data_IF_179535104197
#
_entry.id   IF_179535104197
#
_cell.length_a   1.000
_cell.length_b   1.000
_cell.length_c   1.000
_cell.angle_alpha   90.00
_cell.angle_beta   90.00
_cell.angle_gamma   90.00
#
_symmetry.space_group_name_H-M   'P 1'
#
loop_
_entity.id
_entity.type
_entity.pdbx_description
1 polymer ?
#
# COMPACT_ATOMS: atom_id res chain seq x y z
N UNK A 1 13.61 5.45 -4.49
CA UNK A 1 12.09 6.30 -3.70
C UNK A 1 12.02 5.52 -2.19
N UNK A 2 11.87 6.91 -1.41
CA UNK A 2 11.59 6.50 0.23
C UNK A 2 10.24 6.17 -0.07
N UNK A 3 9.47 5.39 1.15
CA UNK A 3 7.81 5.11 1.48
C UNK A 3 7.30 6.48 1.66
N UNK A 4 8.38 6.96 2.69
CA UNK A 4 7.73 8.27 3.13
C UNK A 4 7.67 9.72 2.35
N UNK A 5 8.62 9.72 1.61
CA UNK A 5 9.02 10.80 0.15
C UNK A 5 7.62 10.78 -0.80
N UNK A 6 7.92 9.51 -0.99
CA UNK A 6 6.87 8.92 -2.12
C UNK A 6 5.08 9.38 -1.64
N UNK A 7 5.05 9.07 -0.41
CA UNK A 7 3.71 9.39 -0.36
C UNK A 7 3.17 11.03 0.47
N UNK A 8 4.22 11.60 0.82
CA UNK A 8 4.66 13.60 1.18
C UNK A 8 4.34 14.19 -0.55
N UNK A 9 5.03 13.06 -1.23
CA UNK A 9 5.47 14.00 -2.82
C UNK A 9 4.24 14.12 -4.11
N UNK A 10 3.54 12.15 -3.38
CA UNK A 10 2.05 12.08 -4.14
C UNK A 10 0.76 12.71 -3.87
N UNK A 11 1.26 13.24 -2.40
CA UNK A 11 -0.38 13.60 -1.52
C UNK A 11 -1.23 12.00 -2.11
N UNK A 12 -0.26 10.71 -1.96
CA UNK A 12 -1.43 9.49 -2.12
C UNK A 12 -1.44 8.66 -0.74
N UNK A 13 -2.23 9.45 0.44
CA UNK A 13 -2.82 8.79 1.36
C UNK A 13 -4.13 9.34 1.78
N UNK A 14 -4.89 8.07 2.11
CA UNK A 14 -5.64 8.12 2.14
C UNK A 14 -6.77 7.58 3.48
N UNK A 15 -6.91 8.38 4.72
CA UNK A 15 -7.18 7.29 5.71
C UNK A 15 -8.91 7.70 6.31
N UNK A 16 -8.71 6.41 6.73
CA UNK A 16 -9.86 5.90 7.24
C UNK A 16 -11.66 5.95 5.91
N UNK A 17 -11.03 5.27 4.95
CA UNK A 17 -11.64 5.08 3.72
C UNK A 17 -12.89 4.41 3.87
N UNK A 18 -13.73 4.69 3.25
CA UNK A 18 -15.51 3.71 3.12
C UNK A 18 -15.26 3.05 1.77
N UNK A 19 -15.48 1.96 1.94
CA UNK A 19 -15.42 0.84 0.52
C UNK A 19 -16.32 -0.38 0.99
N UNK A 20 -16.85 -1.29 -0.03
CA UNK A 20 -17.84 -1.89 0.44
C UNK A 20 -17.54 -3.51 0.36
N UNK A 21 -16.31 -3.76 -0.99
CA UNK A 21 -15.57 -4.94 -1.34
C UNK A 21 -13.66 -3.85 -1.44
N UNK A 22 -13.16 -5.21 -1.70
CA UNK A 22 -11.57 -5.49 -1.52
C UNK A 22 -11.30 -4.46 -2.62
N UNK A 23 -12.03 -4.89 -4.05
CA UNK A 23 -11.72 -4.34 -5.27
C UNK A 23 -12.01 -2.74 -5.32
N UNK A 24 -12.91 -2.25 -4.19
CA UNK A 24 -13.16 -0.73 -4.31
C UNK A 24 -12.13 -0.11 -3.61
N UNK A 25 -11.67 -0.81 -2.48
CA UNK A 25 -10.66 -0.56 -1.56
C UNK A 25 -9.59 -0.51 -2.51
N UNK A 26 -8.89 -1.47 -3.21
CA UNK A 26 -7.81 -1.34 -4.05
C UNK A 26 -7.68 -0.41 -5.25
N UNK A 27 -8.99 0.18 -5.91
CA UNK A 27 -9.42 1.17 -6.67
C UNK A 27 -8.91 2.88 -5.90
N UNK A 28 -9.36 2.86 -4.58
CA UNK A 28 -8.68 4.06 -3.74
C UNK A 28 -7.37 4.09 -3.68
N UNK A 29 -6.31 3.44 -3.82
CA UNK A 29 -5.02 3.19 -4.29
C UNK A 29 -4.26 3.61 -4.99
N UNK A 30 -4.75 2.66 -6.31
CA UNK A 30 -4.38 2.73 -7.60
C UNK A 30 -5.26 4.62 -8.35
N UNK A 31 -6.09 5.04 -7.83
CA UNK A 31 -6.45 6.07 -8.10
C UNK A 31 -5.42 7.31 -7.98
N UNK A 32 -4.89 6.92 -6.49
CA UNK A 32 -4.10 8.26 -5.80
C UNK A 32 -3.15 8.11 -7.18
N UNK A 33 -2.19 6.53 -6.93
CA UNK A 33 -1.58 7.13 -7.44
C UNK A 33 -1.57 7.51 -9.57
N UNK A 34 -2.47 7.14 -10.36
CA UNK A 34 -2.75 7.66 -11.24
C UNK A 34 -3.18 8.63 -11.02
N UNK A 35 -3.76 9.81 -10.20
CA UNK A 35 -3.28 11.31 -10.64
C UNK A 35 -2.25 11.40 -10.30
N UNK A 36 -1.25 11.22 -9.27
CA UNK A 36 -0.09 11.58 -8.99
C UNK A 36 1.04 11.25 -10.33
N UNK A 37 0.62 10.67 -11.77
CA UNK A 37 0.99 10.38 -12.80
C UNK A 37 2.13 8.74 -12.33
N UNK A 38 2.27 8.32 -11.30
CA UNK A 38 2.91 6.84 -10.83
C UNK A 38 2.71 6.31 -11.77
N UNK A 39 1.18 5.42 -11.85
CA UNK A 39 0.50 4.91 -13.03
C UNK A 39 -0.21 4.75 -13.96
N UNK A 40 -0.13 4.40 -14.71
CA UNK A 40 -1.65 4.41 -15.90
C UNK A 40 -2.85 3.94 -15.44
N UNK A 41 -4.16 4.18 -15.26
CA UNK A 41 -5.25 3.67 -15.15
C UNK A 41 -5.60 1.86 -15.39
N UNK A 42 -4.69 1.83 -16.32
CA UNK A 42 -5.23 0.30 -16.63
C UNK A 42 -4.34 -1.01 -15.52
N UNK A 43 -3.65 -0.27 -14.80
CA UNK A 43 -2.98 -0.69 -13.62
C UNK A 43 -3.73 -1.36 -12.72
N UNK A 44 -5.08 -0.37 -12.75
CA UNK A 44 -6.00 -1.10 -11.57
C UNK A 44 -6.57 -3.12 -12.39
N UNK A 45 -6.92 -2.72 -13.29
CA UNK A 45 -7.56 -3.73 -14.03
C UNK A 45 -6.57 -5.24 -14.08
N UNK A 46 -5.07 -4.54 -14.11
CA UNK A 46 -4.33 -5.45 -14.39
C UNK A 46 -3.77 -6.22 -12.65
N UNK A 47 -4.10 -5.22 -11.82
CA UNK A 47 -3.95 -6.09 -10.59
C UNK A 47 -5.12 -7.03 -10.03
N UNK A 48 -6.45 -6.66 -10.96
CA UNK A 48 -7.73 -7.29 -10.60
C UNK A 48 -7.74 -8.69 -11.58
N UNK A 49 -6.81 -9.12 -12.48
CA UNK A 49 -6.74 -9.93 -13.14
C UNK A 49 -5.72 -10.77 -12.69
N UNK A 50 -4.78 -10.38 -12.05
CA UNK A 50 -3.64 -11.22 -11.41
C UNK A 50 -4.12 -12.06 -9.59
N UNK A 51 -5.48 -11.43 -9.65
CA UNK A 51 -6.40 -11.73 -8.43
C UNK A 51 -6.84 -12.71 -8.85
N UNK A 52 -7.48 -12.78 -9.96
CA UNK A 52 -8.32 -13.98 -10.63
C UNK A 52 -7.37 -15.16 -10.81
N UNK A 53 -6.34 -14.92 -11.64
CA UNK A 53 -5.23 -16.02 -12.11
C UNK A 53 -5.18 -16.56 -10.53
N UNK A 54 -4.13 -15.56 -9.49
CA UNK A 54 -3.46 -16.21 -8.72
C UNK A 54 -3.85 -16.19 -6.94
N UNK A 55 -5.23 -15.66 -7.01
CA UNK A 55 -5.97 -15.47 -5.37
C UNK A 55 -4.99 -14.35 -4.90
N UNK A 56 -5.82 -13.79 -3.55
CA UNK A 56 -5.11 -12.66 -3.02
C UNK A 56 -3.73 -12.79 -2.71
N UNK A 57 -2.92 -12.97 -3.67
CA UNK A 57 -1.43 -12.71 -3.73
C UNK A 57 -0.57 -11.53 -2.79
N UNK A 58 -1.27 -10.46 -2.83
CA UNK A 58 -0.69 -9.46 -2.05
C UNK A 58 -1.37 -8.84 -0.74
N UNK A 59 -2.32 -10.09 -0.45
CA UNK A 59 -2.45 -9.76 1.15
C UNK A 59 -1.04 -10.34 2.06
N UNK A 60 -0.31 -9.77 2.35
CA UNK A 60 0.98 -10.40 2.76
C UNK A 60 1.01 -10.73 4.59
N UNK A 61 0.20 -10.16 5.52
CA UNK A 61 -0.20 -9.90 6.85
C UNK A 61 -1.13 -9.92 7.57
N UNK A 62 -1.50 -10.32 8.26
CA UNK A 62 -2.52 -9.60 8.92
C UNK A 62 -3.27 -8.90 9.01
N UNK A 63 -4.05 -8.29 8.10
CA UNK A 63 -4.83 -6.78 8.46
C UNK A 63 -3.86 -5.90 7.40
N UNK A 64 -3.11 -6.55 6.15
CA UNK A 64 -2.57 -5.71 5.32
C UNK A 64 -2.32 -6.51 4.07
N UNK A 65 -2.56 -5.43 3.36
CA UNK A 65 -2.34 -5.74 1.69
C UNK A 65 -1.58 -4.63 0.99
N UNK A 66 -0.66 -5.50 -0.01
CA UNK A 66 -0.52 -4.64 -0.66
C UNK A 66 -0.11 -4.90 -1.90
N UNK A 67 -1.30 -4.21 -2.48
CA UNK A 67 -1.70 -4.60 -4.23
C UNK A 67 -0.43 -3.75 -4.86
N UNK A 68 -0.23 -4.60 -5.70
CA UNK A 68 0.68 -4.27 -6.88
C UNK A 68 0.51 -5.34 -8.58
N UNK A 69 0.99 -4.58 -9.33
CA UNK A 69 0.91 -5.27 -10.65
C UNK A 69 2.40 -5.32 -10.87
N UNK A 70 2.89 -5.66 -12.44
CA UNK A 70 3.81 -5.80 -13.15
C UNK A 70 4.11 -3.87 -13.59
N UNK A 71 5.62 -4.32 -13.69
CA UNK A 71 6.10 -3.28 -14.30
C UNK A 71 5.55 -2.78 -15.66
N UNK A 72 5.37 -3.78 -16.53
CA UNK A 72 4.78 -3.41 -18.15
C UNK A 72 2.89 -3.41 -17.88
N UNK A 73 2.52 -3.08 -16.84
CA UNK A 73 0.87 -3.17 -17.00
C UNK A 73 0.67 -1.92 -16.50
N UNK A 74 1.85 -0.58 -16.82
CA UNK A 74 1.28 0.57 -17.00
C UNK A 74 2.37 1.10 -15.57
N UNK A 75 3.26 0.51 -14.88
CA UNK A 75 4.20 1.72 -14.18
C UNK A 75 4.29 2.71 -14.69
N UNK A 76 4.43 4.17 -14.75
CA UNK A 76 5.38 5.03 -14.78
C UNK A 76 6.30 5.32 -14.19
N UNK A 77 6.50 5.62 -13.23
CA UNK A 77 7.64 5.08 -11.88
C UNK A 77 7.45 4.48 -10.77
N UNK A 78 8.18 4.55 -10.00
CA UNK A 78 8.14 4.22 -8.82
C UNK A 78 7.44 4.79 -7.69
N UNK A 79 6.32 4.15 -6.74
CA UNK A 79 5.47 4.76 -6.01
C UNK A 79 4.60 4.13 -4.91
N UNK A 80 4.32 4.95 -3.97
CA UNK A 80 3.19 4.06 -2.94
C UNK A 80 2.50 5.22 -3.14
N UNK A 81 1.02 4.38 -2.54
CA UNK A 81 -0.35 4.77 -1.95
C UNK A 81 -0.29 4.32 -0.46
N UNK A 82 -0.78 4.75 0.29
CA UNK A 82 -1.65 4.68 1.57
C UNK A 82 -2.73 4.59 1.69
N UNK A 83 -3.88 3.38 1.98
CA UNK A 83 -5.21 3.49 2.54
C UNK A 83 -5.22 2.83 3.89
N UNK A 84 -5.95 3.52 4.44
CA UNK A 84 -6.60 2.63 5.96
C UNK A 84 -8.04 2.81 5.74
N UNK A 85 -8.40 1.57 6.35
CA UNK A 85 -10.35 1.68 5.91
C UNK A 85 -11.24 2.01 7.54
N UNK A 86 -11.68 2.53 7.58
CA UNK A 86 -12.49 2.80 8.21
C UNK A 86 -13.47 1.13 8.86
N UNK A 87 -13.80 0.40 8.01
CA UNK A 87 -14.29 -0.72 8.52
C UNK A 87 -12.79 -1.66 7.88
N UNK A 88 -12.89 -3.01 8.19
CA UNK A 88 -11.60 -4.24 7.70
C UNK A 88 -12.88 -4.77 6.01
N UNK A 89 -12.27 -5.26 5.18
CA UNK A 89 -12.70 -6.06 4.61
C UNK A 89 -12.23 -7.37 4.16
N UNK A 90 -12.94 -8.07 3.63
CA UNK A 90 -12.84 -9.53 3.15
C UNK A 90 -11.75 -9.63 2.07
N UNK A 91 -10.74 -9.94 2.11
CA UNK A 91 -10.06 -10.38 0.74
C UNK A 91 -10.03 -11.92 0.10
N UNK A 92 -10.52 -12.30 0.81
CA UNK A 92 -10.62 -14.21 0.60
C UNK A 92 -9.16 -14.47 0.65
N UNK A 93 -8.21 -14.12 1.67
CA UNK A 93 -7.06 -14.65 2.59
C UNK A 93 -7.39 -15.88 3.34
N UNK A 94 -7.11 -16.56 2.94
CA UNK A 94 -7.24 -17.96 4.38
C UNK A 94 -6.66 -17.49 5.45
N UNK A 95 -5.41 -16.72 5.95
CA UNK A 95 -5.09 -16.94 7.59
C UNK A 95 -4.84 -15.11 7.59
N UNK A 96 -4.55 -14.28 6.85
CA UNK A 96 -4.59 -12.77 6.99
C UNK A 96 -6.15 -11.36 6.58
N UNK A 97 -7.45 -12.25 6.85
CA UNK A 97 -8.51 -11.21 6.98
C UNK A 97 -8.94 -11.27 7.90
N UNK A 98 -9.25 -10.01 8.29
CA UNK A 98 -9.69 -8.92 7.43
C UNK A 98 -8.86 -8.02 7.00
N UNK A 99 -9.02 -7.28 6.35
CA UNK A 99 -7.35 -6.37 5.74
C UNK A 99 -8.57 -4.71 5.92
N UNK A 100 -7.58 -4.21 6.46
CA UNK A 100 -8.21 -2.62 6.85
C UNK A 100 -6.75 -1.30 6.08
N UNK A 101 -5.45 -2.33 6.26
CA UNK A 101 -4.55 -1.11 5.54
C UNK A 101 -4.15 -1.75 4.59
N UNK A 102 -3.99 -1.12 3.31
CA UNK A 102 -3.36 -1.49 1.70
C UNK A 102 -2.40 -0.36 1.64
N UNK A 103 -1.44 -0.73 0.90
CA UNK A 103 -0.08 -0.44 0.68
C UNK A 103 -0.03 -0.43 -0.67
N UNK A 104 -0.39 0.49 -1.46
CA UNK A 104 -0.14 0.29 -3.11
C UNK A 104 1.10 0.12 -3.46
N UNK A 105 1.67 -0.48 -4.30
CA UNK A 105 3.38 -0.60 -5.09
C UNK A 105 3.24 -0.26 -6.44
N UNK A 106 3.97 0.34 -6.81
CA UNK A 106 4.09 0.32 -8.44
C UNK A 106 5.99 0.62 -8.41
N UNK A 107 6.33 -0.48 -9.00
CA UNK A 107 7.53 -0.56 -8.97
C UNK A 107 8.08 -0.54 -10.67
N UNK A 108 9.01 -0.10 -10.56
CA UNK A 108 9.61 0.56 -12.30
C UNK A 108 10.66 -1.51 -12.98
N UNK A 109 10.90 -1.74 -11.95
CA UNK A 109 11.69 -2.96 -12.08
C UNK A 109 11.97 -3.64 -10.75
N UNK A 110 12.04 -5.07 -11.13
CA UNK A 110 11.85 -6.03 -10.04
C UNK A 110 12.99 -5.44 -8.94
N UNK A 111 14.30 -5.33 -8.85
CA UNK A 111 15.18 -4.52 -7.94
C UNK A 111 14.38 -3.25 -7.15
N UNK A 112 13.48 -2.31 -7.80
CA UNK A 112 12.77 -1.34 -7.19
C UNK A 112 11.54 -2.13 -6.05
N UNK A 113 10.82 -3.01 -6.68
CA UNK A 113 9.74 -4.12 -6.13
C UNK A 113 10.44 -4.57 -4.55
N UNK A 114 11.78 -5.34 -4.97
CA UNK A 114 12.47 -5.68 -3.63
C UNK A 114 13.11 -4.97 -2.64
N UNK A 115 13.70 -4.43 -3.47
CA UNK A 115 14.70 -3.28 -2.31
C UNK A 115 13.84 -2.89 -1.91
N UNK A 116 13.39 -1.47 -2.74
CA UNK A 116 12.48 -0.13 -2.58
C UNK A 116 11.22 -0.53 -1.51
N UNK A 117 10.68 -1.25 -2.20
CA UNK A 117 8.94 -1.17 -2.25
C UNK A 117 8.64 -2.23 -0.83
N UNK A 118 8.77 -3.39 -0.85
CA UNK A 118 8.65 -4.65 0.05
C UNK A 118 9.52 -4.25 1.24
N UNK A 119 10.86 -4.17 0.82
CA UNK A 119 11.78 -3.86 2.43
C UNK A 119 11.51 -2.90 3.28
N UNK A 120 10.83 -1.47 2.57
CA UNK A 120 10.61 -0.65 3.35
C UNK A 120 8.85 -0.71 4.15
N UNK A 121 8.43 -1.78 3.70
CA UNK A 121 7.21 -1.85 3.96
C UNK A 121 7.42 -3.02 5.45
N UNK A 122 8.11 -4.10 5.02
CA UNK A 122 8.41 -4.92 5.82
C UNK A 122 9.12 -4.07 7.33
N UNK A 123 9.78 -3.22 7.40
CA UNK A 123 10.54 -2.51 7.86
C UNK A 123 9.74 -1.58 9.03
N UNK A 124 8.83 -0.88 8.07
CA UNK A 124 7.78 -0.63 9.09
C UNK A 124 7.20 -1.17 9.87
N UNK A 125 6.60 -2.59 9.96
CA UNK A 125 5.97 -3.16 10.29
C UNK A 125 6.78 -4.69 11.38
N UNK A 126 8.14 -4.58 11.53
CA UNK A 126 8.92 -5.17 12.29
C UNK A 126 8.50 -4.70 14.21
N UNK A 127 8.15 -3.22 13.76
CA UNK A 127 7.29 -3.68 15.38
C UNK A 127 5.52 -3.36 15.16
N UNK A 128 5.45 -4.28 15.77
CA UNK A 128 3.79 -5.04 15.32
C UNK A 128 2.75 -3.92 16.15
N UNK A 129 3.31 -2.98 16.99
CA UNK A 129 2.47 -1.69 17.57
C UNK A 129 1.98 -0.42 15.88
N UNK A 130 3.30 -0.80 15.28
CA UNK A 130 2.49 0.27 14.24
C UNK A 130 1.61 0.07 13.03
N UNK A 131 0.70 -1.40 13.49
CA UNK A 131 -0.49 -1.80 13.00
C UNK A 131 -1.43 -0.71 13.26
N UNK A 132 -1.41 -0.70 14.99
CA UNK A 132 -2.26 0.37 15.70
C UNK A 132 -1.90 1.58 15.37
N UNK A 133 -0.88 1.83 15.51
CA UNK A 133 -0.26 3.35 15.62
C UNK A 133 -0.89 4.21 13.93
N UNK A 134 -0.83 2.98 12.84
CA UNK A 134 -1.10 3.27 11.77
C UNK A 134 -2.95 3.76 11.60
N UNK A 135 -3.40 2.41 12.28
CA UNK A 135 -5.15 3.03 12.34
C UNK A 135 -5.40 4.09 13.10
N UNK A 136 -4.76 4.71 14.00
CA UNK A 136 -5.48 5.49 15.39
C UNK A 136 -4.57 7.18 13.80
N UNK A 137 -3.77 6.85 12.56
CA UNK A 137 -3.59 8.30 12.77
C UNK A 137 -4.95 8.84 11.82
N UNK A 138 -4.69 10.18 11.97
CA UNK A 138 -6.12 10.59 10.74
C UNK A 138 -5.92 11.66 10.18
N UNK A 139 -4.43 12.72 10.10
CA UNK A 139 -4.21 13.16 8.84
C UNK A 139 -2.89 12.77 8.47
N UNK A 140 -2.24 12.64 7.22
CA UNK A 140 -1.44 12.66 6.70
C UNK A 140 -0.23 12.69 6.87
N UNK A 141 -0.21 14.07 8.25
CA UNK A 141 1.30 14.62 8.86
C UNK A 141 1.56 13.24 10.09
N UNK A 142 0.40 13.16 10.35
CA UNK A 142 0.78 11.71 11.59
C UNK A 142 1.38 10.42 11.05
N UNK A 143 0.75 10.19 9.92
CA UNK A 143 1.48 9.05 9.24
C UNK A 143 3.15 9.26 8.63
N UNK A 144 3.37 10.49 8.33
CA UNK A 144 4.78 10.92 7.87
C UNK A 144 5.71 10.32 8.78
N UNK A 145 4.72 10.84 10.12
CA UNK A 145 6.00 10.97 11.48
C UNK A 145 6.11 9.81 12.23
N UNK A 146 5.40 8.92 11.89
CA UNK A 146 5.10 7.27 12.11
C UNK A 146 6.11 6.73 11.43
N UNK A 147 6.49 7.16 10.25
CA UNK A 147 7.24 6.60 9.09
C UNK A 147 8.54 7.18 9.44
N UNK A 148 8.71 8.35 10.07
CA UNK A 148 10.46 8.85 10.33
C UNK A 148 10.34 8.56 11.66
N UNK A 149 9.71 8.27 12.91
CA UNK A 149 10.15 8.04 13.82
C UNK A 149 11.04 6.42 13.75
N UNK A 150 9.80 5.37 13.30
CA UNK A 150 10.24 4.45 12.40
C UNK A 150 11.82 4.08 11.90
N UNK A 151 11.99 5.17 11.14
CA UNK A 151 13.13 5.03 10.35
C UNK A 151 14.25 5.55 11.46
N UNK A 152 14.66 6.27 12.01
CA UNK A 152 15.17 7.32 13.32
C UNK A 152 15.27 5.80 14.60
N UNK A 153 14.90 4.70 14.82
CA UNK A 153 14.95 3.76 15.70
C UNK A 153 15.75 3.04 14.88
N UNK A 154 15.41 2.54 14.08
CA UNK A 154 16.28 1.45 13.23
C UNK A 154 17.25 1.97 12.64
N UNK A 155 18.06 2.80 12.75
CA UNK A 155 18.87 3.63 12.57
C UNK A 155 19.99 3.71 13.88
N UNK A 156 19.63 3.60 14.98
CA UNK A 156 20.14 3.31 16.33
C UNK A 156 20.38 1.80 16.59
#
# INVERSE_FOLDING_TARGET
MKLRDSLAENQSIRLNAEAETWQEAVKIGVDLLVDAGVVEPRYYQAILDGVERFGPYFVIAPGLAMPHGRPEEGVIETGFALVTLKKPLVFNHEDNDPVDILITLAAVDANAHQEVGIMQVVNLFEDEDNFDRLRACTTAQQVLDLIDQTSAAAAQ
#
